data_IF_187704275538
#
_entry.id   IF_187704275538
#
_cell.length_a   1.000
_cell.length_b   1.000
_cell.length_c   1.000
_cell.angle_alpha   90.00
_cell.angle_beta   90.00
_cell.angle_gamma   90.00
#
_symmetry.space_group_name_H-M   'P 1'
#
loop_
_entity.id
_entity.type
_entity.pdbx_description
1 polymer ?
#
# COMPACT_ATOMS: atom_id res chain seq x y z
N UNK A 1 -28.84 -35.97 -3.18
CA UNK A 1 -28.02 -36.55 -4.36
C UNK A 1 -28.08 -35.27 -5.10
N UNK A 2 -29.49 -34.32 -5.40
CA UNK A 2 -29.32 -33.14 -6.51
C UNK A 2 -29.33 -31.98 -5.62
N UNK A 3 -29.30 -32.10 -4.36
CA UNK A 3 -29.50 -30.43 -3.84
C UNK A 3 -27.45 -30.29 -3.38
N UNK A 4 -27.45 -31.57 -3.51
CA UNK A 4 -25.18 -31.65 -3.30
C UNK A 4 -24.77 -31.28 -4.04
N UNK A 5 -25.37 -31.40 -5.60
CA UNK A 5 -24.46 -31.38 -7.03
C UNK A 5 -24.97 -30.11 -7.23
N UNK A 6 -26.09 -28.92 -6.76
CA UNK A 6 -26.05 -27.98 -6.64
C UNK A 6 -25.15 -26.94 -5.55
N UNK A 7 -25.47 -27.09 -4.86
CA UNK A 7 -23.94 -26.77 -3.78
C UNK A 7 -22.24 -26.25 -4.12
N UNK A 8 -22.15 -27.78 -4.75
CA UNK A 8 -20.81 -27.76 -5.41
C UNK A 8 -20.63 -26.67 -6.79
N UNK A 9 -21.71 -26.79 -7.15
CA UNK A 9 -21.44 -25.84 -8.29
C UNK A 9 -21.32 -24.31 -7.85
N UNK A 10 -22.28 -23.83 -7.03
CA UNK A 10 -22.51 -22.90 -6.49
C UNK A 10 -20.92 -22.47 -6.13
N UNK A 11 -20.53 -23.18 -5.30
CA UNK A 11 -19.08 -22.97 -4.72
C UNK A 11 -18.03 -23.23 -5.71
N UNK A 12 -17.76 -23.76 -6.66
CA UNK A 12 -16.99 -23.64 -8.05
C UNK A 12 -17.40 -22.61 -8.62
N UNK A 13 -18.21 -22.02 -8.87
CA UNK A 13 -18.38 -20.70 -9.53
C UNK A 13 -17.92 -19.36 -8.40
N UNK A 14 -18.11 -19.39 -7.44
CA UNK A 14 -17.96 -18.30 -6.53
C UNK A 14 -16.31 -18.29 -6.03
N UNK A 15 -15.95 -19.71 -5.97
CA UNK A 15 -14.20 -19.69 -6.16
C UNK A 15 -13.32 -19.56 -7.24
N UNK A 16 -13.88 -19.17 -8.70
CA UNK A 16 -13.69 -18.80 -9.36
C UNK A 16 -13.69 -17.10 -9.63
N UNK A 17 -14.57 -16.72 -9.44
CA UNK A 17 -14.78 -15.34 -9.22
C UNK A 17 -13.83 -14.43 -8.12
N UNK A 18 -13.70 -15.55 -6.93
CA UNK A 18 -12.93 -14.42 -5.81
C UNK A 18 -11.19 -14.56 -6.67
N UNK A 19 -11.04 -16.25 -7.28
CA UNK A 19 -9.81 -16.39 -8.16
C UNK A 19 -8.98 -15.33 -9.07
N UNK A 20 -10.22 -14.74 -9.63
CA UNK A 20 -10.21 -13.73 -10.98
C UNK A 20 -10.19 -12.26 -10.01
N UNK A 21 -10.65 -11.91 -8.98
CA UNK A 21 -10.45 -10.92 -7.93
C UNK A 21 -9.19 -10.79 -7.61
N UNK A 22 -8.62 -11.84 -7.34
CA UNK A 22 -7.23 -11.47 -6.40
C UNK A 22 -6.18 -11.70 -7.65
N UNK A 23 -6.50 -12.04 -8.85
CA UNK A 23 -5.55 -12.36 -9.90
C UNK A 23 -5.34 -10.78 -10.50
N UNK A 24 -6.18 -9.70 -10.22
CA UNK A 24 -6.43 -8.75 -10.95
C UNK A 24 -6.37 -7.32 -9.47
N UNK A 25 -6.12 -7.89 -8.40
CA UNK A 25 -5.70 -6.93 -7.35
C UNK A 25 -4.56 -6.85 -7.81
N UNK A 26 -3.81 -5.28 -7.65
CA UNK A 26 -2.91 -4.44 -7.28
C UNK A 26 -1.63 -5.20 -7.21
N UNK A 27 -0.39 -6.01 -7.68
CA UNK A 27 0.57 -6.23 -6.14
C UNK A 27 1.43 -4.79 -5.40
N UNK A 28 1.01 -5.17 -4.28
CA UNK A 28 1.71 -4.49 -3.60
C UNK A 28 3.23 -3.75 -3.78
N UNK A 29 3.57 -2.54 -4.39
CA UNK A 29 5.18 -1.84 -5.46
C UNK A 29 5.92 -2.39 -4.65
N UNK A 30 6.62 -2.72 -4.22
CA UNK A 30 7.93 -2.99 -3.21
C UNK A 30 8.75 -2.12 -4.13
N UNK A 31 9.16 -1.30 -4.56
CA UNK A 31 9.84 -0.12 -4.70
C UNK A 31 10.46 0.49 -3.97
N UNK A 32 11.67 -0.29 -3.41
CA UNK A 32 12.98 -0.03 -2.34
C UNK A 32 14.01 0.54 -3.82
N UNK A 33 13.65 2.15 -3.73
CA UNK A 33 15.00 2.72 -4.01
C UNK A 33 16.14 3.28 -3.30
N UNK A 34 16.74 2.45 -3.00
CA UNK A 34 17.81 2.72 -2.32
C UNK A 34 18.81 3.27 -2.96
N UNK A 35 19.07 4.81 -3.35
CA UNK A 35 20.19 5.15 -4.08
C UNK A 35 21.38 5.41 -2.75
N UNK A 36 22.96 4.66 -3.64
CA UNK A 36 23.68 5.01 -2.56
C UNK A 36 24.29 6.64 -2.90
N UNK A 37 24.32 6.82 -1.60
CA UNK A 37 24.61 8.31 -1.55
C UNK A 37 23.73 9.06 -1.42
N UNK A 38 22.57 8.34 -1.39
CA UNK A 38 20.91 9.54 -1.21
C UNK A 38 21.02 10.10 0.26
N UNK A 39 20.79 11.36 0.47
CA UNK A 39 20.01 11.86 1.15
C UNK A 39 18.67 11.48 1.78
N UNK A 40 18.18 10.85 1.01
CA UNK A 40 17.00 10.62 0.83
C UNK A 40 16.33 8.98 0.67
N UNK A 41 15.72 8.26 1.64
CA UNK A 41 15.12 6.90 2.00
C UNK A 41 13.67 7.29 1.10
N UNK A 42 13.23 6.30 0.57
CA UNK A 42 11.53 6.47 -0.60
C UNK A 42 11.24 5.13 -0.08
N UNK A 43 10.25 5.15 0.36
CA UNK A 43 9.58 3.30 0.07
C UNK A 43 8.03 3.92 0.14
N UNK A 44 7.28 3.08 -0.79
CA UNK A 44 5.73 2.76 -0.80
C UNK A 44 5.21 1.73 0.01
N UNK A 45 4.65 2.37 0.51
CA UNK A 45 3.73 1.25 1.45
C UNK A 45 1.79 1.50 1.40
N UNK A 46 1.30 0.45 0.98
CA UNK A 46 -0.02 0.23 1.15
C UNK A 46 -1.00 0.97 2.22
N UNK A 47 -1.98 1.82 1.92
CA UNK A 47 -2.80 2.11 2.69
C UNK A 47 -4.06 1.80 3.02
N UNK A 48 -4.62 1.32 3.96
CA UNK A 48 -6.07 0.42 4.10
C UNK A 48 -7.42 1.09 2.86
N UNK A 49 -7.03 2.51 2.78
CA UNK A 49 -7.62 3.35 1.36
C UNK A 49 -7.49 2.98 -0.33
N UNK A 50 -6.70 1.87 0.08
CA UNK A 50 -6.58 1.30 -1.37
C UNK A 50 -5.61 2.11 -2.34
N UNK A 51 -5.22 3.21 -1.81
CA UNK A 51 -3.86 4.39 -2.14
C UNK A 51 -2.57 3.80 -1.79
N UNK A 52 -1.39 4.13 -2.48
CA UNK A 52 0.02 3.72 -1.54
C UNK A 52 0.10 4.80 -0.89
N UNK A 53 0.87 5.14 -0.11
CA UNK A 53 1.63 6.49 0.79
C UNK A 53 2.91 6.14 0.27
N UNK A 54 3.62 7.30 -0.04
CA UNK A 54 4.97 7.51 0.02
C UNK A 54 5.35 8.00 1.06
N UNK A 55 6.16 7.67 1.84
CA UNK A 55 7.54 7.82 2.88
C UNK A 55 8.03 8.02 2.28
N UNK A 56 8.78 9.19 2.72
CA UNK A 56 9.99 9.92 2.94
C UNK A 56 10.93 9.87 4.16
N UNK A 57 12.30 9.79 3.93
CA UNK A 57 12.78 9.87 5.12
C UNK A 57 13.93 10.72 5.06
N UNK A 58 14.54 11.52 5.81
CA UNK A 58 15.60 12.62 5.14
C UNK A 58 16.64 11.73 6.19
N UNK A 59 17.80 11.39 5.42
CA UNK A 59 19.16 10.22 6.61
C UNK A 59 19.75 11.86 7.15
N UNK A 60 19.81 12.76 6.86
CA UNK A 60 20.50 13.92 6.99
C UNK A 60 19.43 14.13 8.46
N UNK A 61 18.53 14.79 8.33
CA UNK A 61 18.31 15.62 9.29
C UNK A 61 17.03 14.90 10.08
N UNK A 62 17.16 13.65 9.77
CA UNK A 62 16.00 12.96 10.22
C UNK A 62 14.56 13.51 10.32
N UNK A 63 13.94 14.17 9.29
CA UNK A 63 12.89 14.52 8.84
C UNK A 63 12.44 13.37 8.05
N UNK A 64 10.68 13.22 8.29
CA UNK A 64 10.22 12.21 7.94
C UNK A 64 9.05 12.86 7.57
N UNK A 65 8.45 12.39 5.99
CA UNK A 65 7.34 12.82 4.95
C UNK A 65 6.29 11.92 4.80
N UNK A 66 5.48 11.51 4.51
CA UNK A 66 3.99 11.15 4.26
C UNK A 66 3.24 11.51 3.33
N UNK A 67 3.29 11.07 1.97
CA UNK A 67 3.00 11.60 0.90
C UNK A 67 1.60 10.26 0.23
N UNK A 68 0.36 10.51 -0.05
CA UNK A 68 -0.19 9.70 -0.56
C UNK A 68 -1.30 10.60 -2.43
N UNK A 69 -1.12 9.74 -3.23
CA UNK A 69 -1.85 10.00 -4.09
C UNK A 69 -3.38 10.32 -4.03
N UNK A 70 -4.01 11.28 -4.32
CA UNK A 70 -4.88 12.24 -4.59
C UNK A 70 -5.85 11.73 -6.25
N UNK A 71 -6.54 10.90 -6.19
CA UNK A 71 -6.60 10.21 -7.61
C UNK A 71 -8.25 11.77 -8.48
N UNK A 72 -8.48 12.49 -7.88
CA UNK A 72 -9.36 13.68 -7.89
C UNK A 72 -8.56 14.90 -8.66
N UNK A 73 -7.54 15.17 -7.51
CA UNK A 73 -6.64 16.50 -7.63
C UNK A 73 -5.56 15.36 -8.54
N UNK A 74 -5.39 14.70 -9.22
CA UNK A 74 -4.58 13.80 -9.69
C UNK A 74 -2.92 14.60 -9.60
N UNK A 75 -2.56 14.52 -8.04
CA UNK A 75 -1.38 15.00 -7.11
C UNK A 75 -1.48 13.99 -6.42
N UNK A 76 0.35 14.49 -5.72
CA UNK A 76 0.84 13.72 -4.48
C UNK A 76 0.47 14.74 -3.60
N UNK A 77 -0.20 14.74 -2.22
CA UNK A 77 -0.19 15.54 -1.15
C UNK A 77 -0.03 15.29 0.02
N UNK A 78 0.50 16.09 0.57
CA UNK A 78 1.35 15.81 1.98
C UNK A 78 0.55 15.77 3.06
N UNK A 79 0.51 14.81 4.03
CA UNK A 79 -0.29 13.96 4.96
C UNK A 79 0.41 14.20 6.05
N UNK A 80 1.46 14.17 6.44
CA UNK A 80 2.21 14.65 7.40
C UNK A 80 3.46 14.50 7.26
N UNK A 81 4.26 15.65 8.10
CA UNK A 81 6.01 15.87 8.22
C UNK A 81 6.32 15.97 9.42
N UNK A 82 7.22 15.31 9.99
CA UNK A 82 7.51 15.31 11.44
C UNK A 82 9.24 14.55 11.52
N UNK A 83 9.58 14.98 12.69
CA UNK A 83 10.92 13.96 12.91
C UNK A 83 10.67 12.58 13.15
N UNK A 84 11.60 11.96 12.49
CA UNK A 84 11.65 10.20 12.53
C UNK A 84 11.41 9.97 13.98
N UNK A 85 12.04 10.80 15.16
CA UNK A 85 12.34 10.20 16.74
C UNK A 85 11.02 10.24 17.44
N UNK A 86 10.13 10.93 16.54
CA UNK A 86 8.57 10.95 17.25
C UNK A 86 7.79 9.70 17.12
N UNK A 87 8.34 8.84 16.36
CA UNK A 87 7.65 7.46 15.83
C UNK A 87 8.00 6.29 17.06
N UNK A 88 9.49 7.12 17.45
CA UNK A 88 9.71 5.75 18.82
C UNK A 88 9.73 5.87 20.38
N UNK A 89 8.81 7.43 20.27
CA UNK A 89 8.69 8.48 21.68
C UNK A 89 7.02 7.66 21.89
N UNK A 90 7.37 6.45 22.61
CA UNK A 90 5.69 5.55 23.10
C UNK A 90 5.35 6.37 24.55
N UNK A 91 3.79 6.80 24.14
CA UNK A 91 3.37 7.45 24.85
C UNK A 91 2.50 6.74 25.92
#
# INVERSE_FOLDING_TARGET
>A
MQAENTAIKILAITALLLLGVLVLLPAPSDAQVSLKDGDYLVTAYPTAGGNDAIYVADTRTGAFAVFTYDPGAKALLPRAARPIADAFMVR
#
